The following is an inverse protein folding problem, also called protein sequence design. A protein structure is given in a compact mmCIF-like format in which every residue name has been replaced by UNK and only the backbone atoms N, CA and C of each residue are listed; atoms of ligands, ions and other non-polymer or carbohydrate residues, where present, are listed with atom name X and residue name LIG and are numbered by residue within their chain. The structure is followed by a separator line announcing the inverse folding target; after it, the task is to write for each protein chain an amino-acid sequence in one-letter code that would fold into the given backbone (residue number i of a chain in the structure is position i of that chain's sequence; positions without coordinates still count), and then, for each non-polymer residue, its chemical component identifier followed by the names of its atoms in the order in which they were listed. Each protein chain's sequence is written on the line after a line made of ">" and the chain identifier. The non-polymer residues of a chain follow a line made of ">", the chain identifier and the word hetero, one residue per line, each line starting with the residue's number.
data_IF_527726787184
#
_entry.id   IF_527726787184
#
_cell.length_a   1.000
_cell.length_b   1.000
_cell.length_c   1.000
_cell.angle_alpha   90.00
_cell.angle_beta   90.00
_cell.angle_gamma   90.00
#
_symmetry.space_group_name_H-M   'P 1'
#
loop_
_entity.id
_entity.type
_entity.pdbx_description
1 polymer ?
#
# COMPACT_ATOMS: atom_id res chain seq x y z
N UNK A 1 -0.13 28.78 44.44
CA UNK A 1 1.15 29.10 44.69
C UNK A 1 1.50 27.99 45.82
N UNK A 2 1.81 26.59 44.93
CA UNK A 2 3.01 25.53 45.38
C UNK A 2 3.54 24.49 44.68
N UNK A 3 4.98 25.02 44.65
CA UNK A 3 5.60 24.45 43.61
C UNK A 3 6.05 22.48 44.51
N UNK A 4 5.93 21.63 44.27
CA UNK A 4 6.46 20.86 44.74
C UNK A 4 6.97 20.25 43.34
N UNK A 5 8.42 19.97 43.58
CA UNK A 5 9.55 19.70 42.64
C UNK A 5 10.29 18.37 42.99
N UNK A 6 10.31 17.04 42.34
CA UNK A 6 11.48 16.18 41.75
C UNK A 6 11.24 15.10 42.69
N UNK A 7 11.31 13.92 42.48
CA UNK A 7 13.03 13.63 41.23
C UNK A 7 12.78 12.88 40.04
N UNK A 8 13.45 12.76 39.34
CA UNK A 8 13.51 12.16 38.08
C UNK A 8 14.10 11.15 38.60
N UNK A 9 13.71 9.73 38.38
CA UNK A 9 14.49 8.16 38.00
C UNK A 9 15.36 7.83 36.96
N UNK A 10 16.13 8.47 36.49
CA UNK A 10 17.29 7.64 35.46
C UNK A 10 17.54 6.59 35.92
N UNK A 11 17.05 5.49 35.52
CA UNK A 11 17.43 4.06 34.96
C UNK A 11 17.82 3.75 33.88
N UNK A 12 19.10 4.04 33.18
CA UNK A 12 19.77 2.98 31.67
C UNK A 12 19.82 1.50 32.69
N UNK A 13 19.43 0.70 31.60
CA UNK A 13 19.60 -0.24 31.11
C UNK A 13 19.88 -0.99 29.79
N UNK A 14 21.19 -0.36 29.17
CA UNK A 14 21.91 -0.81 27.82
C UNK A 14 21.50 -2.40 27.97
N UNK A 15 20.81 -2.98 27.10
CA UNK A 15 20.58 -4.74 27.04
C UNK A 15 20.36 -4.69 25.36
N UNK A 16 21.96 -4.79 24.94
CA UNK A 16 22.33 -5.21 23.01
C UNK A 16 22.74 -6.60 22.82
N UNK A 17 21.51 -7.73 22.70
CA UNK A 17 21.80 -8.94 22.05
C UNK A 17 21.86 -8.73 20.78
N UNK A 18 23.38 -8.96 20.17
CA UNK A 18 24.13 -9.22 19.24
C UNK A 18 23.85 -10.58 18.95
N UNK A 19 22.85 -10.62 18.40
CA UNK A 19 22.27 -12.16 17.58
C UNK A 19 22.64 -12.32 16.10
N UNK A 20 23.98 -12.86 15.61
CA UNK A 20 24.72 -13.34 14.67
C UNK A 20 24.03 -14.49 14.37
N UNK A 21 22.77 -14.67 13.49
CA UNK A 21 22.07 -15.42 12.27
C UNK A 21 23.38 -15.73 11.36
N UNK A 22 23.99 -16.75 11.45
CA UNK A 22 25.00 -17.05 9.94
C UNK A 22 23.89 -17.97 8.76
N UNK A 23 23.32 -17.38 8.20
CA UNK A 23 22.52 -18.41 7.16
C UNK A 23 23.45 -19.05 6.27
N UNK A 24 23.58 -20.06 6.08
CA UNK A 24 24.07 -21.21 5.37
C UNK A 24 23.07 -20.41 3.56
N UNK A 25 24.26 -20.34 3.00
CA UNK A 25 24.10 -20.37 1.21
C UNK A 25 23.86 -21.62 0.70
N UNK A 26 22.96 -22.06 0.01
CA UNK A 26 22.76 -23.32 -0.72
C UNK A 26 23.30 -22.49 -2.13
N UNK A 27 24.15 -22.77 -2.42
CA UNK A 27 24.65 -22.69 -3.97
C UNK A 27 24.25 -23.91 -4.48
N UNK A 28 23.76 -22.90 -5.92
CA UNK A 28 23.00 -24.34 -7.04
C UNK A 28 23.82 -23.66 -8.21
N UNK A 29 24.55 -25.24 -8.37
CA UNK A 29 25.01 -25.28 -9.47
C UNK A 29 24.41 -25.69 -10.73
N UNK A 30 24.22 -25.17 -11.56
CA UNK A 30 23.52 -25.57 -13.00
C UNK A 30 24.12 -25.53 -14.07
N UNK A 31 24.76 -25.90 -15.25
CA UNK A 31 24.80 -25.64 -16.92
C UNK A 31 25.43 -24.62 -17.50
N UNK A 32 26.85 -25.24 -17.78
CA UNK A 32 27.57 -24.69 -18.85
C UNK A 32 27.30 -25.31 -20.28
N UNK A 33 26.47 -24.74 -21.19
CA UNK A 33 26.68 -25.21 -22.79
C UNK A 33 26.92 -23.83 -23.49
N UNK A 34 28.03 -24.04 -24.08
CA UNK A 34 28.65 -23.59 -25.70
C UNK A 34 29.73 -24.62 -25.65
N UNK A 35 29.76 -24.20 -26.97
CA UNK A 35 29.13 -23.30 -28.38
C UNK A 35 28.79 -24.51 -29.69
N UNK A 36 28.04 -23.98 -30.85
CA UNK A 36 27.67 -24.37 -32.03
C UNK A 36 28.36 -23.37 -33.03
N UNK A 37 28.66 -24.14 -34.04
CA UNK A 37 29.82 -23.22 -34.76
C UNK A 37 29.23 -22.29 -36.23
N UNK A 38 29.53 -20.98 -36.45
CA UNK A 38 29.97 -20.42 -37.46
C UNK A 38 29.47 -21.03 -39.01
N UNK A 39 28.31 -19.96 -40.15
CA UNK A 39 29.07 -20.00 -41.22
C UNK A 39 28.23 -18.84 -41.65
N UNK A 40 28.87 -18.14 -42.48
CA UNK A 40 28.21 -17.28 -43.23
C UNK A 40 28.76 -17.37 -44.47
N UNK A 41 27.81 -17.31 -45.64
CA UNK A 41 28.25 -16.59 -47.10
C UNK A 41 27.32 -15.31 -47.80
N UNK A 42 28.28 -14.41 -48.19
CA UNK A 42 27.74 -13.35 -49.24
C UNK A 42 26.85 -13.69 -50.32
N UNK A 43 26.35 -11.89 -50.73
CA UNK A 43 26.04 -12.07 -51.86
C UNK A 43 24.18 -12.14 -52.44
N UNK A 44 23.88 -11.02 -53.12
CA UNK A 44 24.21 -9.92 -54.02
C UNK A 44 23.25 -8.97 -53.97
N UNK A 45 23.78 -7.66 -54.51
CA UNK A 45 22.99 -6.07 -54.53
C UNK A 45 21.98 -6.49 -55.77
N UNK A 46 21.07 -5.66 -55.36
CA UNK A 46 20.45 -5.59 -56.55
C UNK A 46 19.65 -3.97 -56.27
N UNK A 47 19.92 -2.85 -56.82
CA UNK A 47 18.98 -1.37 -56.66
C UNK A 47 17.97 -1.24 -58.41
N UNK A 48 16.78 -1.15 -58.08
CA UNK A 48 15.72 -0.35 -58.32
C UNK A 48 15.63 0.72 -57.44
N UNK A 49 16.17 2.24 -58.28
CA UNK A 49 14.88 3.03 -58.63
C UNK A 49 14.30 3.96 -58.01
N UNK A 50 14.89 4.96 -57.65
CA UNK A 50 14.00 6.02 -56.60
C UNK A 50 12.44 6.51 -56.85
N UNK A 51 11.33 6.20 -56.56
CA UNK A 51 10.36 6.69 -56.99
C UNK A 51 10.12 8.26 -55.83
N UNK A 52 9.71 9.16 -56.26
CA UNK A 52 9.24 10.67 -55.21
C UNK A 52 8.29 10.23 -54.52
N UNK A 53 8.10 9.47 -53.38
CA UNK A 53 6.41 9.53 -52.42
C UNK A 53 6.85 10.70 -51.57
N UNK A 54 6.00 11.92 -52.27
CA UNK A 54 5.41 12.87 -51.59
C UNK A 54 5.05 12.62 -49.97
N UNK A 55 5.32 12.78 -49.26
CA UNK A 55 4.85 12.40 -47.83
C UNK A 55 4.71 13.42 -47.29
N UNK A 56 3.00 13.68 -47.71
CA UNK A 56 2.27 14.09 -47.03
C UNK A 56 2.17 14.41 -45.44
N UNK A 57 2.95 15.70 -44.81
CA UNK A 57 3.13 15.74 -42.99
C UNK A 57 1.30 16.41 -42.33
N UNK A 58 1.04 14.67 -42.37
CA UNK A 58 0.02 15.21 -41.18
C UNK A 58 0.40 16.42 -40.10
N UNK A 59 -0.14 17.15 -39.76
CA UNK A 59 -0.41 17.70 -38.67
C UNK A 59 -0.03 16.76 -37.17
N UNK A 60 1.04 16.68 -36.41
CA UNK A 60 0.65 15.34 -35.23
C UNK A 60 -0.87 15.81 -34.83
N UNK A 61 -1.51 14.90 -34.43
CA UNK A 61 -2.70 14.82 -33.52
C UNK A 61 -2.46 15.73 -32.64
N UNK A 62 -3.08 17.09 -31.96
CA UNK A 62 -3.32 17.99 -30.95
C UNK A 62 -3.74 17.00 -29.70
N UNK A 63 -3.21 17.00 -28.91
CA UNK A 63 -3.62 15.81 -27.84
C UNK A 63 -4.84 16.83 -27.00
N UNK A 64 -6.23 17.09 -27.64
CA UNK A 64 -7.34 18.08 -27.05
C UNK A 64 -8.45 16.81 -26.84
N UNK A 65 -7.53 16.64 -25.67
CA UNK A 65 -8.39 15.40 -24.37
C UNK A 65 -8.29 16.30 -23.39
N UNK A 66 -9.55 17.04 -22.94
CA UNK A 66 -9.56 17.38 -21.47
C UNK A 66 -10.08 15.63 -20.98
N UNK A 67 -8.55 15.20 -19.66
CA UNK A 67 -9.35 13.88 -19.53
C UNK A 67 -10.80 13.89 -18.68
N UNK A 68 -11.45 12.85 -18.99
CA UNK A 68 -12.43 12.91 -18.53
C UNK A 68 -12.08 12.15 -16.90
N UNK A 69 -13.28 13.00 -15.94
CA UNK A 69 -12.54 12.06 -14.53
C UNK A 69 -12.33 10.84 -14.52
N UNK A 70 -11.89 9.64 -14.35
CA UNK A 70 -11.97 8.36 -13.90
C UNK A 70 -12.51 8.58 -12.95
N UNK A 71 -13.80 7.91 -13.25
CA UNK A 71 -15.29 7.20 -11.96
C UNK A 71 -14.93 6.09 -11.30
N UNK A 72 -14.06 6.08 -10.37
CA UNK A 72 -13.28 5.03 -9.44
C UNK A 72 -14.95 3.94 -9.30
N UNK A 73 -14.48 3.27 -9.55
CA UNK A 73 -15.75 1.72 -9.09
C UNK A 73 -15.83 1.85 -7.84
N UNK A 74 -17.40 2.27 -7.25
CA UNK A 74 -17.43 1.68 -5.88
C UNK A 74 -17.31 0.36 -5.67
N UNK A 75 -16.89 -0.43 -4.61
CA UNK A 75 -16.51 -1.64 -3.91
C UNK A 75 -17.08 -1.64 -2.57
N UNK A 76 -17.56 -3.14 -1.96
CA UNK A 76 -18.17 -3.04 -0.83
C UNK A 76 -16.68 -3.78 0.48
N UNK A 77 -16.10 -2.84 1.28
CA UNK A 77 -15.79 -2.87 2.24
C UNK A 77 -16.27 -3.59 3.65
N UNK A 78 -15.25 -4.67 3.68
CA UNK A 78 -15.75 -5.05 5.25
C UNK A 78 -14.73 -5.08 6.27
N UNK A 79 -15.44 -4.38 7.26
CA UNK A 79 -14.72 -4.22 9.00
C UNK A 79 -14.84 -5.30 9.70
N UNK A 80 -13.85 -6.31 9.83
CA UNK A 80 -13.94 -7.62 10.63
C UNK A 80 -13.89 -7.63 11.76
N UNK A 81 -13.01 -6.39 12.35
CA UNK A 81 -12.21 -6.12 13.71
C UNK A 81 -12.25 -4.93 13.83
N UNK A 82 -12.84 -3.83 14.84
CA UNK A 82 -12.08 -2.61 15.59
C UNK A 82 -12.87 -2.65 16.91
N UNK A 83 -11.73 -2.15 17.85
CA UNK A 83 -11.44 -2.34 18.99
C UNK A 83 -9.79 -2.55 19.76
N UNK A 84 -9.70 -2.20 21.29
CA UNK A 84 -8.85 -1.67 21.57
C UNK A 84 -8.26 -3.28 22.09
N UNK A 85 -7.73 -3.93 22.26
CA UNK A 85 -7.34 -5.80 22.76
C UNK A 85 -6.79 -5.26 24.25
N UNK A 86 -6.72 -6.49 25.09
CA UNK A 86 -6.33 -6.65 26.17
C UNK A 86 -4.66 -6.51 26.25
N UNK A 87 -4.61 -5.26 27.08
CA UNK A 87 -3.05 -4.69 27.19
C UNK A 87 -2.90 -3.88 26.12
N UNK A 88 -3.68 -3.79 25.00
CA UNK A 88 -3.03 -2.73 23.67
C UNK A 88 -3.35 -1.69 24.33
N UNK A 89 -1.96 -0.74 23.12
CA UNK A 89 -1.95 0.94 23.21
C UNK A 89 -2.23 1.70 22.22
N UNK A 90 -3.77 0.77 21.60
CA UNK A 90 -4.20 1.14 20.57
C UNK A 90 -5.77 0.97 20.51
N UNK A 91 -5.94 1.81 19.24
CA UNK A 91 -7.45 1.24 18.63
C UNK A 91 -7.10 0.73 17.13
N UNK A 92 -7.32 -1.05 17.24
CA UNK A 92 -6.80 -1.80 16.28
C UNK A 92 -7.73 -2.00 15.39
N UNK A 93 -7.78 -2.29 13.78
CA UNK A 93 -8.67 -1.85 13.16
C UNK A 93 -8.18 -3.32 11.52
N UNK A 94 -9.13 -4.03 11.46
CA UNK A 94 -8.84 -5.03 9.95
C UNK A 94 -9.89 -5.35 9.23
N UNK A 95 -9.73 -5.29 8.10
CA UNK A 95 -11.22 -5.84 7.46
C UNK A 95 -10.71 -5.90 6.09
N UNK A 96 -11.01 -6.44 5.01
CA UNK A 96 -11.01 -6.41 3.38
C UNK A 96 -11.62 -5.98 2.37
N UNK A 97 -11.86 -6.15 1.22
CA UNK A 97 -12.52 -5.01 -0.37
C UNK A 97 -12.50 -6.35 -0.78
N UNK A 98 -14.31 -6.61 -1.30
CA UNK A 98 -14.42 -7.68 -2.48
C UNK A 98 -14.24 -7.34 -3.72
N UNK A 99 -12.57 -6.87 -3.96
CA UNK A 99 -12.29 -6.97 -5.09
C UNK A 99 -10.47 -7.23 -5.11
N UNK A 100 -9.61 -7.99 -5.63
CA UNK A 100 -8.53 -8.10 -5.51
C UNK A 100 -7.58 -6.84 -6.48
N UNK A 101 -7.25 -6.30 -5.80
CA UNK A 101 -6.15 -4.85 -6.36
C UNK A 101 -4.95 -4.31 -5.93
N UNK A 102 -4.19 -4.30 -6.61
CA UNK A 102 -3.22 -4.07 -6.22
C UNK A 102 -2.64 -2.65 -5.80
N UNK A 103 -2.11 -1.63 -5.29
CA UNK A 103 -1.56 -0.19 -4.83
C UNK A 103 -2.67 0.40 -4.71
N UNK A 104 -3.92 -0.42 -3.88
CA UNK A 104 -4.43 0.46 -3.13
C UNK A 104 -4.40 0.81 -1.61
N UNK A 105 -4.78 2.08 -1.06
CA UNK A 105 -4.73 2.54 0.63
C UNK A 105 -6.22 2.19 1.24
N UNK A 106 -5.83 1.82 2.51
CA UNK A 106 -6.89 1.32 3.77
C UNK A 106 -6.66 2.77 5.04
N UNK A 107 -7.92 3.31 4.97
CA UNK A 107 -7.73 4.13 5.91
C UNK A 107 -9.14 3.85 6.74
N UNK A 108 -8.42 3.72 8.14
CA UNK A 108 -9.27 3.94 9.47
C UNK A 108 -9.39 5.10 9.83
N UNK A 109 -10.51 5.32 9.96
CA UNK A 109 -11.03 6.67 10.45
C UNK A 109 -11.80 6.22 11.74
N UNK A 110 -11.50 7.17 13.06
CA UNK A 110 -12.06 7.23 14.06
C UNK A 110 -12.68 8.62 14.12
N UNK A 111 -13.84 8.70 14.55
CA UNK A 111 -14.49 9.91 15.02
C UNK A 111 -15.11 9.73 16.61
N UNK A 112 -15.14 11.55 17.11
CA UNK A 112 -16.07 11.50 18.28
C UNK A 112 -16.16 13.13 18.35
N UNK A 113 -17.29 13.29 18.62
CA UNK A 113 -17.63 14.82 19.14
C UNK A 113 -17.10 15.54 18.21
N UNK A 114 -16.80 15.37 16.87
CA UNK A 114 -15.84 16.16 16.08
C UNK A 114 -14.42 16.13 15.77
N UNK A 115 -13.98 15.43 16.43
CA UNK A 115 -12.63 15.32 16.28
C UNK A 115 -12.72 14.13 15.46
N UNK A 116 -11.42 13.95 15.16
CA UNK A 116 -11.18 12.74 14.03
C UNK A 116 -9.92 12.30 13.98
N UNK A 117 -9.54 11.10 13.83
CA UNK A 117 -8.03 10.19 14.07
C UNK A 117 -7.91 9.21 12.73
N UNK A 118 -6.93 9.58 12.19
CA UNK A 118 -6.64 8.64 11.02
C UNK A 118 -5.51 7.68 11.39
N UNK A 119 -5.52 6.69 10.58
CA UNK A 119 -4.37 5.55 10.33
C UNK A 119 -4.97 5.18 9.28
N UNK A 120 -3.55 5.14 8.58
CA UNK A 120 -3.37 4.81 6.66
C UNK A 120 -2.48 3.68 6.95
N UNK A 121 -2.64 2.42 6.06
CA UNK A 121 -1.65 1.63 5.33
C UNK A 121 -1.60 1.13 4.09
N UNK A 122 -0.73 0.53 3.19
CA UNK A 122 -0.61 -0.29 2.12
C UNK A 122 -1.56 -1.38 2.11
N UNK A 123 -2.88 -1.35 1.03
CA UNK A 123 -3.99 -2.49 1.29
C UNK A 123 -2.75 -3.85 0.28
N UNK A 124 -3.49 -5.15 0.79
CA UNK A 124 -2.49 -5.93 0.32
C UNK A 124 -3.64 -6.54 -0.61
N UNK A 125 -3.00 -7.18 -1.78
CA UNK A 125 -3.65 -8.00 -2.64
C UNK A 125 -3.82 -9.66 -1.72
N UNK A 126 -5.16 -9.93 -1.50
CA UNK A 126 -5.06 -11.33 -0.99
C UNK A 126 -5.87 -12.62 -2.03
N UNK A 127 -5.67 -13.65 -2.61
CA UNK A 127 -6.51 -14.21 -3.67
C UNK A 127 -7.33 -13.68 -4.16
N UNK A 128 -8.57 -13.39 -3.80
CA UNK A 128 -9.70 -12.43 -4.30
C UNK A 128 -10.14 -11.89 -3.68
N UNK A 129 -9.67 -11.15 -3.13
CA UNK A 129 -10.05 -9.86 -2.14
C UNK A 129 -8.88 -8.99 -2.19
N UNK A 130 -8.63 -7.63 -1.61
CA UNK A 130 -7.58 -6.74 -0.87
C UNK A 130 -7.70 -6.87 0.59
N UNK A 131 -6.90 -7.44 1.61
CA UNK A 131 -6.41 -7.23 2.37
C UNK A 131 -6.36 -5.90 3.41
N UNK A 132 -6.76 -5.33 4.19
CA UNK A 132 -6.77 -4.06 5.09
C UNK A 132 -6.88 -4.29 6.54
N UNK A 133 -5.20 -4.65 6.96
CA UNK A 133 -4.70 -5.54 8.55
C UNK A 133 -4.26 -4.42 8.99
N UNK A 134 -3.91 -4.68 10.21
CA UNK A 134 -3.20 -3.77 11.07
C UNK A 134 -3.04 -2.55 11.75
N UNK A 135 -4.20 -1.93 11.15
CA UNK A 135 -4.71 -0.55 11.06
C UNK A 135 -4.30 -0.42 12.51
N UNK A 136 -3.91 0.92 13.51
CA UNK A 136 -3.89 1.15 14.61
C UNK A 136 -3.92 2.96 14.77
N UNK A 137 -4.43 3.11 15.43
CA UNK A 137 -4.26 4.74 16.44
C UNK A 137 -4.42 4.48 17.64
N UNK A 138 -3.07 5.44 17.90
CA UNK A 138 -2.24 5.19 19.80
C UNK A 138 -3.94 5.72 20.48
N UNK A 139 -3.73 5.13 21.79
CA UNK A 139 -4.55 5.49 22.84
C UNK A 139 -4.05 6.63 23.47
N UNK A 140 -2.73 7.29 23.09
CA UNK A 140 -2.31 8.83 23.48
C UNK A 140 -3.68 9.48 22.78
N UNK A 141 -3.89 9.49 21.58
CA UNK A 141 -3.93 10.24 20.59
C UNK A 141 -5.25 10.61 20.59
N UNK A 142 -6.22 9.47 21.41
CA UNK A 142 -7.80 9.25 21.88
C UNK A 142 -8.24 9.59 23.07
N UNK A 143 -9.12 10.80 23.34
CA UNK A 143 -9.61 10.56 24.54
C UNK A 143 -10.64 9.19 25.06
N UNK A 144 -10.72 9.50 26.38
CA UNK A 144 -11.65 7.95 26.50
C UNK A 144 -13.07 8.18 26.06
N UNK A 145 -13.87 7.31 25.88
CA UNK A 145 -15.17 7.04 25.47
C UNK A 145 -15.23 6.48 24.30
N UNK A 146 -16.83 6.48 23.79
CA UNK A 146 -16.83 5.91 22.09
C UNK A 146 -16.63 6.89 20.99
N UNK A 147 -16.10 6.03 20.09
CA UNK A 147 -15.25 6.67 19.22
C UNK A 147 -16.39 5.84 18.17
N UNK A 148 -16.78 6.25 17.06
CA UNK A 148 -17.13 5.82 15.61
C UNK A 148 -16.28 5.07 14.75
N UNK A 149 -15.74 4.14 14.80
CA UNK A 149 -14.77 3.73 13.32
C UNK A 149 -15.37 3.07 12.15
N UNK A 150 -14.83 3.55 11.34
CA UNK A 150 -15.04 3.19 9.89
C UNK A 150 -13.63 3.35 9.17
N UNK A 151 -13.22 1.96 8.53
CA UNK A 151 -12.43 1.47 7.33
C UNK A 151 -13.09 1.99 5.72
N UNK A 152 -11.91 2.59 5.26
CA UNK A 152 -12.64 3.03 3.63
C UNK A 152 -11.28 2.17 2.92
N UNK A 153 -11.31 2.21 1.65
CA UNK A 153 -10.46 1.71 1.19
C UNK A 153 -10.11 2.50 -0.34
N UNK A 154 -9.41 2.98 -1.28
CA UNK A 154 -8.88 3.88 -2.18
C UNK A 154 -7.87 3.21 -3.09
N UNK A 155 -8.24 3.22 -4.06
CA UNK A 155 -6.93 2.75 -5.63
C UNK A 155 -7.16 3.87 -6.50
N UNK A 156 -6.44 3.48 -7.72
CA UNK A 156 -6.75 4.17 -8.91
C UNK A 156 -8.37 3.99 -9.59
N UNK A 157 -8.86 2.52 -9.59
CA UNK A 157 -9.49 2.18 -10.02
C UNK A 157 -11.09 1.85 -9.47
N UNK A 158 -10.63 2.02 -7.70
CA UNK A 158 -11.83 1.46 -7.05
C UNK A 158 -11.90 2.36 -5.27
N UNK A 159 -13.15 2.39 -5.10
CA UNK A 159 -13.37 3.29 -3.80
C UNK A 159 -14.06 2.61 -2.93
N UNK A 160 -14.32 2.68 -1.74
CA UNK A 160 -15.03 2.00 -0.77
C UNK A 160 -15.27 2.26 0.70
N UNK A 161 -15.99 2.00 1.45
CA UNK A 161 -15.99 2.05 2.93
C UNK A 161 -17.56 1.23 3.27
N UNK A 162 -16.84 0.72 4.62
CA UNK A 162 -17.71 -0.05 5.47
C UNK A 162 -18.83 0.60 6.53
N UNK A 163 -19.95 0.04 6.78
CA UNK A 163 -20.79 1.19 7.82
C UNK A 163 -19.70 1.13 9.24
N UNK A 164 -20.65 1.91 10.11
CA UNK A 164 -19.57 2.85 11.20
C UNK A 164 -19.79 1.74 12.10
N UNK A 165 -19.31 1.43 13.25
CA UNK A 165 -18.92 0.89 14.41
C UNK A 165 -18.31 1.18 15.57
N UNK A 166 -19.22 1.17 16.64
CA UNK A 166 -18.43 2.04 17.81
C UNK A 166 -17.64 1.09 18.22
N UNK A 167 -16.90 1.58 18.97
CA UNK A 167 -15.63 1.32 19.78
C UNK A 167 -15.30 2.17 20.62
N UNK A 168 -15.75 1.31 21.99
CA UNK A 168 -15.09 2.51 23.79
C UNK A 168 -13.23 2.31 23.86
N UNK A 169 -13.17 3.31 23.99
CA UNK A 169 -11.85 3.62 24.88
C UNK A 169 -11.69 3.94 26.02
N UNK A 170 -10.76 2.99 26.79
CA UNK A 170 -10.89 3.17 28.12
C UNK A 170 -10.11 4.47 28.78
#
# INVERSE_FOLDING_TARGET
>A
MSRHRFPMGARAMTGTVLATVLLVGCTGSGGEDEPGPTAAPTTSMVPPSAEPTDVATDPPPSPSGTPEPNEEREVAVTLTFAGVLDRGSAVEAAGFVDVREDGGTCTLTLTRDGTTRTSELPATPDASTTACGGLAVPLSDLASGTWEAVLSYESADSAGRAPAVDVDVP
#
